data_IF_943747736368
#
_entry.id   IF_943747736368
#
_cell.length_a   1.000
_cell.length_b   1.000
_cell.length_c   1.000
_cell.angle_alpha   90.00
_cell.angle_beta   90.00
_cell.angle_gamma   90.00
#
_symmetry.space_group_name_H-M   'P 1'
#
loop_
_entity.id
_entity.type
_entity.pdbx_description
1 polymer ?
#
# COMPACT_ATOMS: atom_id res chain seq x y z
N UNK A 1 -14.64 -24.14 -22.23
CA UNK A 1 -13.37 -25.13 -22.35
C UNK A 1 -13.26 -24.70 -23.89
N UNK A 2 -12.05 -23.95 -24.37
CA UNK A 2 -11.81 -24.14 -25.71
C UNK A 2 -10.54 -25.58 -25.96
N UNK A 3 -11.70 -26.51 -26.54
CA UNK A 3 -11.60 -27.45 -26.57
C UNK A 3 -10.65 -27.18 -28.46
N UNK A 4 -10.08 -26.41 -28.69
CA UNK A 4 -9.75 -26.26 -30.26
C UNK A 4 -8.12 -26.71 -29.65
N UNK A 5 -7.40 -27.31 -30.55
CA UNK A 5 -5.99 -27.28 -30.56
C UNK A 5 -4.72 -25.87 -30.05
N UNK A 6 -4.04 -25.92 -28.99
CA UNK A 6 -3.30 -24.97 -29.01
C UNK A 6 -2.13 -24.46 -29.89
N UNK A 7 -2.84 -23.88 -30.97
CA UNK A 7 -2.22 -22.97 -31.93
C UNK A 7 -2.44 -21.47 -31.79
N UNK A 8 -1.31 -20.78 -31.56
CA UNK A 8 -1.05 -19.37 -30.78
C UNK A 8 -1.32 -18.57 -31.98
N UNK A 9 -2.46 -17.57 -31.61
CA UNK A 9 -2.77 -16.74 -32.20
C UNK A 9 -4.05 -17.15 -33.18
N UNK A 10 -4.45 -17.88 -33.07
CA UNK A 10 -5.96 -18.07 -34.33
C UNK A 10 -6.88 -17.67 -33.60
N UNK A 11 -7.63 -16.59 -34.30
CA UNK A 11 -8.83 -16.01 -34.08
C UNK A 11 -10.01 -16.48 -33.27
N UNK A 12 -9.83 -17.82 -33.29
CA UNK A 12 -11.16 -18.74 -32.73
C UNK A 12 -10.51 -18.71 -31.39
N UNK A 13 -9.68 -19.10 -30.98
CA UNK A 13 -9.05 -18.84 -29.56
C UNK A 13 -9.30 -17.40 -29.09
N UNK A 14 -9.20 -16.48 -29.81
CA UNK A 14 -9.12 -14.92 -29.16
C UNK A 14 -10.84 -14.96 -28.36
N UNK A 15 -11.51 -15.28 -29.59
CA UNK A 15 -13.19 -14.94 -29.13
C UNK A 15 -13.46 -15.94 -27.88
N UNK A 16 -13.18 -17.10 -27.93
CA UNK A 16 -13.74 -17.74 -26.26
C UNK A 16 -12.53 -17.22 -25.97
N UNK A 17 -11.54 -17.30 -25.57
CA UNK A 17 -11.03 -16.62 -24.41
C UNK A 17 -11.84 -15.11 -23.76
N UNK A 18 -11.91 -14.30 -24.64
CA UNK A 18 -12.74 -12.72 -24.60
C UNK A 18 -14.05 -13.37 -24.06
N UNK A 19 -14.81 -14.10 -24.84
CA UNK A 19 -16.48 -14.68 -24.14
C UNK A 19 -16.16 -15.10 -22.56
N UNK A 20 -15.27 -16.28 -22.52
CA UNK A 20 -14.82 -16.82 -21.24
C UNK A 20 -14.38 -15.79 -19.99
N UNK A 21 -13.99 -14.50 -20.42
CA UNK A 21 -13.48 -13.24 -19.55
C UNK A 21 -14.73 -12.61 -19.27
N UNK A 22 -15.64 -12.57 -20.26
CA UNK A 22 -16.76 -11.67 -19.75
C UNK A 22 -17.83 -12.29 -19.03
N UNK A 23 -17.90 -13.77 -19.23
CA UNK A 23 -18.19 -14.80 -18.38
C UNK A 23 -18.08 -14.46 -16.95
N UNK A 24 -16.67 -14.78 -16.88
CA UNK A 24 -16.33 -14.51 -15.36
C UNK A 24 -16.46 -13.27 -14.67
N UNK A 25 -16.46 -12.18 -15.30
CA UNK A 25 -16.42 -11.05 -14.87
C UNK A 25 -17.60 -10.61 -14.44
N UNK A 26 -19.03 -11.18 -15.68
CA UNK A 26 -20.47 -10.57 -15.23
C UNK A 26 -20.12 -11.53 -14.15
N UNK A 27 -19.97 -13.07 -13.51
CA UNK A 27 -20.03 -13.88 -12.16
C UNK A 27 -19.40 -13.14 -11.20
N UNK A 28 -18.64 -11.91 -10.96
CA UNK A 28 -17.75 -11.79 -10.10
C UNK A 28 -18.20 -10.18 -10.14
N UNK A 29 -19.13 -9.57 -10.60
CA UNK A 29 -19.91 -8.02 -10.17
C UNK A 29 -21.16 -8.31 -9.49
N UNK A 30 -21.08 -7.57 -8.77
CA UNK A 30 -22.24 -7.47 -7.94
C UNK A 30 -22.77 -8.61 -6.87
N UNK A 31 -24.05 -8.64 -5.89
CA UNK A 31 -24.68 -9.82 -5.53
C UNK A 31 -25.06 -10.89 -6.99
N UNK A 32 -25.19 -12.32 -6.55
CA UNK A 32 -25.11 -12.90 -7.17
C UNK A 32 -26.83 -12.63 -7.74
N UNK A 33 -27.56 -13.10 -8.89
CA UNK A 33 -28.47 -12.39 -9.15
C UNK A 33 -29.98 -13.86 -9.40
N UNK A 34 -29.16 -15.05 -9.63
CA UNK A 34 -29.93 -16.17 -9.43
C UNK A 34 -29.11 -17.12 -8.78
N UNK A 35 -29.67 -17.92 -8.24
CA UNK A 35 -28.91 -19.65 -7.93
C UNK A 35 -27.97 -20.25 -8.33
N UNK A 36 -28.30 -20.00 -10.11
CA UNK A 36 -27.42 -20.71 -10.38
C UNK A 36 -26.13 -19.99 -10.88
N UNK A 37 -25.96 -18.35 -10.26
CA UNK A 37 -24.93 -18.03 -10.56
C UNK A 37 -24.07 -17.95 -9.17
N UNK A 38 -25.02 -18.22 -8.08
CA UNK A 38 -24.34 -18.51 -6.78
C UNK A 38 -23.34 -19.74 -6.36
N UNK A 39 -24.32 -21.05 -7.11
CA UNK A 39 -23.59 -22.20 -7.16
C UNK A 39 -22.15 -22.17 -7.57
N UNK A 40 -22.28 -20.88 -9.23
CA UNK A 40 -21.29 -21.21 -9.75
C UNK A 40 -20.16 -20.40 -9.40
N UNK A 41 -20.60 -19.62 -8.43
CA UNK A 41 -19.58 -18.61 -7.86
C UNK A 41 -18.90 -19.45 -6.31
N UNK A 42 -19.43 -20.26 -5.89
CA UNK A 42 -19.33 -21.33 -4.42
C UNK A 42 -18.28 -22.31 -5.52
N UNK A 43 -18.39 -22.78 -6.54
CA UNK A 43 -17.64 -23.66 -7.42
C UNK A 43 -16.28 -22.98 -8.15
N UNK A 44 -16.38 -21.39 -8.37
CA UNK A 44 -14.89 -21.00 -8.81
C UNK A 44 -14.05 -20.81 -7.54
N UNK A 45 -14.50 -20.37 -6.37
CA UNK A 45 -13.92 -20.33 -5.09
C UNK A 45 -13.39 -21.69 -4.60
N UNK A 46 -14.33 -22.36 -4.89
CA UNK A 46 -13.63 -24.08 -4.12
C UNK A 46 -12.47 -24.31 -5.44
N UNK A 47 -12.48 -24.05 -6.78
CA UNK A 47 -11.63 -24.29 -7.79
C UNK A 47 -9.93 -23.72 -7.61
N UNK A 48 -10.25 -22.19 -7.43
CA UNK A 48 -8.76 -21.60 -6.86
C UNK A 48 -8.43 -21.76 -5.61
N UNK A 49 -9.09 -22.57 -4.77
CA UNK A 49 -7.92 -23.20 -3.44
C UNK A 49 -8.64 -23.92 -3.31
N UNK A 50 -8.70 -25.70 -3.92
CA UNK A 50 -8.87 -26.53 -3.88
C UNK A 50 -8.49 -27.18 -2.66
N UNK A 51 -7.40 -26.76 -2.02
CA UNK A 51 -6.79 -27.85 -0.76
C UNK A 51 -7.56 -27.40 0.41
N UNK A 52 -8.26 -26.00 0.10
CA UNK A 52 -9.00 -25.75 1.27
C UNK A 52 -10.39 -25.95 1.53
N UNK A 53 -11.06 -27.00 0.54
CA UNK A 53 -12.16 -27.27 0.48
C UNK A 53 -11.50 -29.02 0.33
N UNK A 54 -11.07 -29.49 0.57
CA UNK A 54 -10.53 -30.99 0.52
C UNK A 54 -11.59 -31.95 1.72
N UNK A 55 -12.19 -31.30 3.04
CA UNK A 55 -12.99 -31.82 3.75
C UNK A 55 -14.34 -32.09 3.25
N UNK A 56 -14.89 -31.26 1.96
CA UNK A 56 -16.20 -31.21 1.75
C UNK A 56 -16.81 -32.42 1.75
N UNK A 57 -18.10 -32.17 1.72
CA UNK A 57 -18.70 -33.67 2.17
C UNK A 57 -19.24 -34.19 0.81
N UNK A 58 -19.31 -32.88 -0.74
CA UNK A 58 -20.10 -33.77 -1.77
C UNK A 58 -18.47 -33.38 -2.66
N UNK A 59 -18.15 -32.53 -2.20
CA UNK A 59 -16.89 -32.10 -3.62
C UNK A 59 -15.31 -32.49 -3.25
N UNK A 60 -14.92 -32.85 -1.93
CA UNK A 60 -13.50 -33.49 -1.42
C UNK A 60 -12.90 -34.10 -2.35
N UNK A 61 -13.55 -35.05 -2.86
CA UNK A 61 -12.56 -36.09 -3.93
C UNK A 61 -11.94 -35.46 -4.53
N UNK A 62 -13.04 -34.59 -5.36
CA UNK A 62 -12.44 -33.40 -6.65
C UNK A 62 -11.80 -32.70 -6.15
N UNK A 63 -11.88 -31.63 -5.47
CA UNK A 63 -10.83 -30.72 -4.56
C UNK A 63 -9.38 -31.71 -4.61
N UNK A 64 -9.54 -32.87 -3.93
CA UNK A 64 -8.03 -33.71 -3.62
C UNK A 64 -7.15 -33.40 -5.34
N UNK A 65 -8.56 -34.39 -6.25
CA UNK A 65 -7.63 -34.27 -7.32
C UNK A 65 -7.08 -33.01 -8.11
N UNK A 66 -8.16 -32.14 -7.75
CA UNK A 66 -7.70 -30.49 -8.50
C UNK A 66 -6.44 -29.99 -7.65
N UNK A 67 -5.90 -30.01 -6.30
CA UNK A 67 -4.96 -29.82 -5.73
C UNK A 67 -3.95 -30.49 -6.68
N UNK A 68 -3.84 -31.80 -6.60
CA UNK A 68 -2.60 -32.98 -7.06
C UNK A 68 -2.48 -32.35 -8.53
N UNK A 69 -3.38 -31.70 -9.33
CA UNK A 69 -2.95 -31.11 -10.75
C UNK A 69 -2.51 -29.91 -10.65
N UNK A 70 -2.71 -29.23 -9.60
CA UNK A 70 -2.05 -27.84 -9.46
C UNK A 70 -0.71 -27.99 -8.90
N UNK A 71 -0.36 -28.72 -7.89
CA UNK A 71 0.67 -29.54 -7.61
C UNK A 71 1.93 -29.84 -8.87
N UNK A 72 1.53 -30.78 -9.38
CA UNK A 72 1.90 -31.34 -10.74
C UNK A 72 2.14 -30.13 -11.99
N UNK A 73 1.26 -29.00 -11.43
CA UNK A 73 1.72 -27.96 -12.67
C UNK A 73 2.95 -27.14 -12.33
N UNK A 74 2.17 -26.69 -10.88
CA UNK A 74 3.01 -25.59 -10.26
C UNK A 74 4.75 -26.62 -10.16
N UNK A 75 4.64 -27.59 -10.32
CA UNK A 75 6.17 -28.29 -9.78
C UNK A 75 5.93 -28.21 -7.86
N UNK A 76 6.92 -29.34 -7.83
CA UNK A 76 6.81 -29.75 -6.42
C UNK A 76 7.63 -28.63 -5.69
N UNK A 77 7.13 -27.68 -5.03
CA UNK A 77 8.05 -26.33 -4.65
C UNK A 77 8.36 -27.70 -3.32
N UNK A 78 10.04 -27.63 -2.72
CA UNK A 78 10.07 -28.36 -1.97
C UNK A 78 10.03 -27.86 -0.62
N UNK A 79 9.09 -28.62 0.31
CA UNK A 79 9.42 -28.38 1.75
C UNK A 79 9.77 -27.07 1.92
N UNK A 80 9.53 -26.01 2.46
CA UNK A 80 10.66 -24.70 2.95
C UNK A 80 11.22 -24.82 3.96
N UNK A 81 12.24 -25.25 4.49
CA UNK A 81 13.05 -25.81 5.84
C UNK A 81 13.11 -24.66 6.20
N UNK A 82 12.91 -24.95 8.01
CA UNK A 82 13.26 -23.61 8.39
C UNK A 82 14.51 -22.43 8.02
N UNK A 83 15.60 -22.96 7.35
CA UNK A 83 16.71 -22.36 7.40
C UNK A 83 16.36 -21.95 6.38
N UNK A 84 15.38 -22.38 4.94
CA UNK A 84 15.27 -21.45 3.74
C UNK A 84 14.42 -20.05 4.26
N UNK A 85 13.27 -20.60 5.03
CA UNK A 85 12.92 -19.79 5.93
C UNK A 85 13.58 -18.27 6.28
N UNK A 86 14.15 -18.76 6.56
CA UNK A 86 15.32 -17.86 7.67
C UNK A 86 16.27 -16.82 6.64
N UNK A 87 16.44 -17.49 5.55
CA UNK A 87 17.53 -17.14 4.40
C UNK A 87 16.71 -16.50 3.93
N UNK A 88 15.50 -16.58 3.22
CA UNK A 88 14.71 -15.18 2.87
C UNK A 88 14.28 -14.21 3.83
N UNK A 89 13.87 -14.17 4.99
CA UNK A 89 14.08 -13.17 6.13
C UNK A 89 15.12 -12.60 5.90
N UNK A 90 15.98 -13.06 6.50
CA UNK A 90 17.80 -12.17 6.32
C UNK A 90 18.27 -11.37 4.74
N UNK A 91 17.50 -11.60 3.80
CA UNK A 91 17.16 -11.40 2.95
C UNK A 91 16.01 -9.89 2.37
N UNK A 92 15.25 -10.43 2.98
CA UNK A 92 13.85 -8.79 2.86
C UNK A 92 14.59 -8.35 4.02
N UNK A 93 15.08 -8.25 5.11
CA UNK A 93 15.86 -7.26 5.89
C UNK A 93 16.95 -6.52 5.49
N UNK A 94 17.75 -7.23 5.07
CA UNK A 94 19.25 -6.41 4.24
C UNK A 94 18.31 -5.48 3.20
N UNK A 95 17.46 -6.03 2.58
CA UNK A 95 16.76 -4.80 1.52
C UNK A 95 16.11 -3.68 2.32
N UNK A 96 16.61 -2.89 1.62
CA UNK A 96 15.93 -1.24 2.82
C UNK A 96 14.79 -0.44 2.06
N UNK A 97 13.56 -1.13 2.87
CA UNK A 97 12.53 -0.12 2.45
C UNK A 97 12.21 1.20 1.84
N UNK A 98 12.73 1.26 0.42
CA UNK A 98 12.62 2.54 0.20
C UNK A 98 11.07 2.71 -0.51
N UNK A 99 10.51 3.43 0.49
CA UNK A 99 9.46 3.97 0.19
C UNK A 99 9.54 5.37 0.15
N UNK A 100 8.59 5.38 -1.23
CA UNK A 100 8.71 6.58 -2.17
C UNK A 100 7.96 7.92 -1.16
N UNK A 101 7.35 7.07 -0.43
CA UNK A 101 6.41 8.39 0.08
C UNK A 101 6.75 9.46 0.95
N UNK A 102 8.09 8.28 1.69
CA UNK A 102 9.00 8.56 3.25
C UNK A 102 10.02 9.15 2.50
N UNK A 103 10.44 9.02 1.20
CA UNK A 103 11.38 9.67 0.80
C UNK A 103 10.78 11.07 0.33
N UNK A 104 9.71 11.48 0.21
CA UNK A 104 9.45 12.52 -1.01
C UNK A 104 8.65 13.09 0.02
N UNK A 105 8.15 12.71 1.40
CA UNK A 105 7.38 13.46 2.34
C UNK A 105 8.60 14.59 3.49
N UNK A 106 9.29 13.73 3.98
CA UNK A 106 10.16 13.88 4.55
C UNK A 106 11.57 14.69 3.78
N UNK A 107 11.68 15.74 3.35
CA UNK A 107 12.26 16.60 3.07
C UNK A 107 13.17 17.78 3.71
N UNK A 108 13.18 17.01 5.12
CA UNK A 108 14.17 18.24 6.38
C UNK A 108 15.40 17.95 5.96
N UNK A 109 16.35 19.02 5.60
CA UNK A 109 17.51 19.02 5.04
C UNK A 109 18.40 18.70 6.69
N UNK A 110 18.16 19.13 7.86
CA UNK A 110 18.10 18.80 9.47
C UNK A 110 17.94 17.47 10.01
N UNK A 111 17.40 16.80 8.80
CA UNK A 111 16.76 15.53 9.93
C UNK A 111 17.70 14.68 10.27
N UNK A 112 19.23 14.61 9.53
CA UNK A 112 20.11 13.57 10.32
C UNK A 112 21.48 14.38 10.20
N UNK A 113 21.25 15.64 9.71
CA UNK A 113 22.27 16.44 10.22
C UNK A 113 21.88 18.12 10.61
N UNK A 114 22.61 18.31 12.17
CA UNK A 114 21.93 19.67 12.36
C UNK A 114 22.76 20.92 11.34
N UNK A 115 22.18 21.90 11.45
CA UNK A 115 22.54 23.00 10.91
C UNK A 115 23.77 23.52 11.17
N UNK A 116 24.44 23.49 10.07
CA UNK A 116 25.73 24.45 9.90
C UNK A 116 25.73 25.93 11.10
N UNK A 117 26.88 26.48 11.31
CA UNK A 117 27.23 27.38 12.24
C UNK A 117 26.61 28.71 11.13
N UNK A 118 27.20 29.00 9.59
CA UNK A 118 25.97 29.91 9.26
C UNK A 118 25.11 29.94 8.54
N UNK A 119 24.38 28.33 8.60
CA UNK A 119 22.69 28.45 8.66
C UNK A 119 21.99 28.86 9.90
N UNK A 120 22.54 28.57 11.27
CA UNK A 120 22.27 29.00 12.04
C UNK A 120 22.09 30.49 12.22
N UNK A 121 23.05 31.24 11.90
CA UNK A 121 23.44 32.60 11.77
C UNK A 121 22.49 33.48 11.10
N UNK A 122 21.58 32.54 9.83
CA UNK A 122 21.24 33.08 8.86
C UNK A 122 19.32 32.84 9.61
N UNK A 123 19.11 31.84 10.10
CA UNK A 123 18.05 31.24 10.72
C UNK A 123 17.67 32.78 11.61
N UNK A 124 18.86 32.89 12.80
CA UNK A 124 18.86 33.70 13.68
C UNK A 124 18.34 34.94 13.27
N UNK A 125 19.21 35.50 11.95
CA UNK A 125 18.71 36.46 11.32
C UNK A 125 17.46 37.10 10.93
N UNK A 126 16.83 35.63 10.11
CA UNK A 126 15.12 35.97 9.87
C UNK A 126 14.37 35.97 10.84
N UNK A 127 14.78 35.38 12.25
CA UNK A 127 13.51 35.18 13.06
C UNK A 127 13.97 36.88 13.76
N UNK A 128 14.99 37.45 13.91
CA UNK A 128 15.23 38.59 14.55
C UNK A 128 15.08 40.13 13.60
N UNK A 129 14.99 39.69 12.18
CA UNK A 129 14.02 40.67 11.75
C UNK A 129 12.90 41.12 11.47
N UNK A 130 12.06 40.14 11.83
CA UNK A 130 10.85 40.12 12.77
C UNK A 130 10.02 41.06 13.77
N UNK A 131 10.70 40.66 14.94
CA UNK A 131 11.07 41.44 15.59
C UNK A 131 11.00 42.73 15.74
N UNK A 132 11.97 43.33 15.11
CA UNK A 132 11.78 45.19 14.96
C UNK A 132 10.61 45.51 14.80
N UNK A 133 9.62 45.15 14.41
CA UNK A 133 8.31 45.30 14.10
C UNK A 133 7.64 45.57 15.64
N UNK A 134 8.09 44.72 16.38
CA UNK A 134 7.33 44.57 18.18
C UNK A 134 7.63 45.97 18.85
N UNK A 135 9.54 45.92 18.81
CA UNK A 135 9.89 46.74 19.36
C UNK A 135 9.31 48.28 19.82
N UNK A 136 8.88 48.68 18.58
CA UNK A 136 8.62 49.97 17.87
C UNK A 136 7.00 50.16 18.84
N UNK A 137 6.48 49.38 19.23
CA UNK A 137 5.08 49.12 20.30
C UNK A 137 5.85 49.34 21.49
N UNK A 138 6.16 48.86 22.12
CA UNK A 138 6.72 48.90 23.75
C UNK A 138 7.61 50.28 23.91
N UNK A 139 7.62 51.15 23.07
CA UNK A 139 8.62 52.37 23.47
C UNK A 139 7.51 53.54 23.02
N UNK A 140 6.38 53.26 22.51
CA UNK A 140 4.74 54.03 22.69
C UNK A 140 4.26 53.62 23.81
N UNK A 141 3.99 51.96 23.92
CA UNK A 141 3.46 51.88 25.38
C UNK A 141 3.89 52.53 26.64
N UNK A 142 5.31 52.44 26.79
CA UNK A 142 6.13 53.03 27.58
C UNK A 142 5.93 54.62 28.05
N UNK A 143 5.90 55.17 26.75
CA UNK A 143 5.59 56.96 26.69
C UNK A 143 4.36 57.09 27.32
N UNK A 144 2.86 56.30 26.94
CA UNK A 144 1.61 56.56 27.27
C UNK A 144 1.69 56.03 28.54
N UNK A 145 2.18 54.95 29.11
CA UNK A 145 2.23 54.65 30.45
C UNK A 145 3.03 55.99 31.27
N UNK A 146 3.91 56.39 31.31
CA UNK A 146 4.67 57.56 31.68
C UNK A 146 3.95 59.24 31.49
N UNK A 147 3.24 59.36 30.61
CA UNK A 147 1.99 60.00 30.36
C UNK A 147 0.93 59.87 31.37
N UNK A 148 0.45 59.30 32.05
CA UNK A 148 -0.33 58.16 32.77
C UNK A 148 -0.01 58.49 33.86
N UNK A 149 0.96 58.37 34.11
CA UNK A 149 2.06 58.44 35.74
C UNK A 149 2.13 59.97 35.72
N UNK A 150 2.51 60.76 35.06
CA UNK A 150 2.40 62.36 35.16
C UNK A 150 1.40 63.06 35.69
N UNK A 151 0.13 62.32 35.14
CA UNK A 151 -1.01 63.25 35.22
C UNK A 151 -1.80 62.96 36.78
N UNK A 152 -1.42 61.96 37.28
CA UNK A 152 -1.71 61.60 38.67
C UNK A 152 -1.02 62.52 39.94
N UNK A 153 -0.02 63.11 39.45
CA UNK A 153 1.13 64.37 40.17
C UNK A 153 1.02 65.90 40.07
N UNK A 154 -0.16 65.81 39.62
CA UNK A 154 -0.22 67.83 39.31
C UNK A 154 -2.27 67.73 39.82
#
# INVERSE_FOLDING_TARGET
MCDAEDIVGTERCRNCINNHAKSRERLNLGPPKTKADRLAREFITMITQPSKYIDDSEHGESMIYYASLIDKHNGISPAKTAEEIERRFKELKSKKDKSIIRDIANQNKWNDNPPDFFEREELLQLITNDMTKEDTKWDELLSDVGKLLKEEDN
#
